data_IF_686696232840
#
_entry.id   IF_686696232840
#
_cell.length_a   1.000
_cell.length_b   1.000
_cell.length_c   1.000
_cell.angle_alpha   90.00
_cell.angle_beta   90.00
_cell.angle_gamma   90.00
#
_symmetry.space_group_name_H-M   'P 1'
#
loop_
_entity.id
_entity.type
_entity.pdbx_description
1 polymer ?
#
# COMPACT_ATOMS: atom_id res chain seq x y z
N UNK A 1 21.18 -1.75 16.86
CA UNK A 1 20.67 -0.68 17.92
C UNK A 1 20.69 -0.90 19.48
N UNK A 2 21.27 -1.73 19.73
CA UNK A 2 21.57 -1.99 21.07
C UNK A 2 21.58 -1.00 22.01
N UNK A 3 21.63 -0.58 23.33
CA UNK A 3 21.19 0.26 24.28
C UNK A 3 21.01 1.79 23.70
N UNK A 4 20.04 1.79 22.15
CA UNK A 4 19.46 3.07 21.44
C UNK A 4 17.69 3.19 21.90
N UNK A 5 17.64 4.34 22.18
CA UNK A 5 16.39 4.85 21.98
C UNK A 5 16.00 5.04 20.51
N UNK A 6 14.79 4.78 19.66
CA UNK A 6 14.66 4.69 18.39
C UNK A 6 13.03 5.07 18.34
N UNK A 7 12.75 5.95 17.34
CA UNK A 7 11.70 6.52 16.68
C UNK A 7 11.24 5.35 15.73
N UNK A 8 10.27 4.99 15.64
CA UNK A 8 10.03 4.76 14.25
C UNK A 8 8.54 6.15 13.91
N UNK A 9 8.30 6.65 12.89
CA UNK A 9 7.97 7.44 12.35
C UNK A 9 6.50 6.54 10.69
N UNK A 10 5.41 6.64 11.16
CA UNK A 10 4.51 5.87 10.08
C UNK A 10 4.54 4.34 11.05
N UNK A 11 3.27 3.50 10.42
CA UNK A 11 2.47 2.52 10.73
C UNK A 11 2.38 1.11 9.15
N UNK A 12 2.50 1.96 8.16
CA UNK A 12 2.82 1.32 6.80
C UNK A 12 3.27 0.22 6.68
N UNK A 13 3.38 -0.83 5.42
CA UNK A 13 3.79 -1.64 5.51
C UNK A 13 5.46 -2.30 6.08
N UNK A 14 6.40 -0.87 5.86
CA UNK A 14 7.40 -1.12 6.26
C UNK A 14 8.05 -1.44 8.07
N UNK A 15 6.98 -0.08 8.31
CA UNK A 15 7.18 -0.35 9.77
C UNK A 15 6.43 -1.61 10.64
N UNK A 16 5.74 -2.15 9.61
CA UNK A 16 4.75 -3.66 10.54
C UNK A 16 5.96 -4.55 10.07
N UNK A 17 6.87 -4.38 9.50
CA UNK A 17 7.83 -5.31 9.61
C UNK A 17 9.20 -4.76 10.42
N UNK A 18 9.75 -3.61 10.61
CA UNK A 18 10.87 -3.17 11.35
C UNK A 18 10.51 -3.02 12.77
N UNK A 19 8.62 -2.56 12.98
CA UNK A 19 8.98 -2.91 14.52
C UNK A 19 9.01 -3.81 15.28
N UNK A 20 8.56 -5.20 15.05
CA UNK A 20 8.85 -6.41 15.85
C UNK A 20 10.07 -6.84 15.64
N UNK A 21 10.63 -6.68 14.56
CA UNK A 21 12.07 -7.15 14.45
C UNK A 21 13.77 -6.70 15.35
N UNK A 22 13.00 -4.88 15.74
CA UNK A 22 13.71 -4.41 16.29
C UNK A 22 13.36 -4.19 17.57
N UNK A 23 12.21 -4.29 18.42
CA UNK A 23 11.37 -4.17 19.56
C UNK A 23 12.09 -4.87 20.39
N UNK A 24 12.73 -5.82 20.46
CA UNK A 24 13.26 -6.83 21.58
C UNK A 24 15.05 -6.45 21.48
N UNK A 25 15.66 -5.92 20.77
CA UNK A 25 17.52 -5.11 20.75
C UNK A 25 17.27 -3.92 21.15
N UNK A 26 16.16 -2.98 21.05
CA UNK A 26 16.38 -1.45 21.07
C UNK A 26 16.56 -1.19 22.70
N UNK A 27 16.70 -0.19 23.05
CA UNK A 27 16.84 0.34 24.96
C UNK A 27 15.19 0.71 24.83
N UNK A 28 14.33 1.38 24.43
CA UNK A 28 13.63 2.19 23.91
C UNK A 28 12.79 2.36 22.97
N UNK A 29 11.75 1.94 22.01
CA UNK A 29 10.71 2.21 21.01
C UNK A 29 9.77 2.97 20.88
N UNK A 30 10.17 4.32 19.87
CA UNK A 30 8.55 5.11 19.60
C UNK A 30 8.27 4.79 18.69
N UNK A 31 7.04 4.60 18.43
CA UNK A 31 6.21 4.29 17.33
C UNK A 31 5.36 5.58 17.08
N UNK A 32 5.77 6.12 16.37
CA UNK A 32 4.62 7.20 15.78
C UNK A 32 3.28 7.26 15.03
N UNK A 33 2.05 6.96 15.23
CA UNK A 33 0.91 6.41 14.60
C UNK A 33 0.00 7.71 14.08
N UNK A 34 0.04 8.03 12.74
CA UNK A 34 -1.35 8.78 12.17
C UNK A 34 -2.27 8.06 12.24
N UNK A 35 -2.27 6.79 11.69
CA UNK A 35 -3.25 5.86 11.28
C UNK A 35 -3.56 4.52 11.79
N UNK A 36 -4.05 3.69 12.28
CA UNK A 36 -3.38 2.03 12.84
C UNK A 36 -3.79 1.62 10.97
N UNK A 37 -2.48 0.52 11.09
CA UNK A 37 -2.39 0.02 9.86
C UNK A 37 -3.46 -1.52 9.72
N UNK A 38 -4.47 -2.00 9.20
CA UNK A 38 -4.82 -3.00 9.40
C UNK A 38 -4.03 -4.59 8.78
N UNK A 39 -3.45 -5.30 9.63
CA UNK A 39 -2.26 -6.26 9.86
C UNK A 39 -3.04 -7.59 9.90
N UNK A 40 -3.00 -8.69 9.30
CA UNK A 40 -3.45 -9.85 9.11
C UNK A 40 -2.32 -10.66 9.54
N UNK A 41 -2.67 -11.99 9.84
CA UNK A 41 -1.53 -12.80 10.10
C UNK A 41 -0.88 -13.30 9.23
N UNK A 42 0.41 -13.45 9.04
CA UNK A 42 0.97 -14.44 8.05
C UNK A 42 0.94 -16.08 7.81
N UNK A 43 0.93 -16.18 8.96
CA UNK A 43 0.85 -18.05 9.28
C UNK A 43 2.16 -18.76 8.51
N UNK A 44 3.09 -18.29 8.36
CA UNK A 44 3.94 -18.61 7.38
C UNK A 44 4.92 -20.07 8.08
N UNK A 45 4.64 -20.84 6.92
CA UNK A 45 5.22 -22.44 7.56
C UNK A 45 6.68 -22.67 6.98
N UNK A 46 7.37 -23.50 7.66
CA UNK A 46 8.68 -23.77 7.00
C UNK A 46 8.16 -24.64 5.81
N UNK A 47 8.76 -24.32 4.96
CA UNK A 47 8.42 -25.47 3.43
C UNK A 47 10.03 -26.61 3.14
N UNK A 48 8.83 -27.51 4.07
CA UNK A 48 9.72 -28.89 3.45
C UNK A 48 10.06 -29.04 2.09
N UNK A 49 11.09 -30.64 2.02
CA UNK A 49 11.41 -30.76 0.73
C UNK A 49 10.41 -31.55 0.20
N UNK A 50 9.41 -32.11 0.75
CA UNK A 50 7.88 -32.88 -0.41
C UNK A 50 7.65 -31.91 -0.68
N UNK A 51 7.06 -30.83 0.13
CA UNK A 51 6.47 -29.48 -0.47
C UNK A 51 7.00 -28.72 -1.85
N UNK A 52 8.06 -28.52 -1.53
CA UNK A 52 9.18 -28.04 -2.60
C UNK A 52 8.82 -28.91 -3.81
N UNK A 53 9.34 -30.26 -4.04
CA UNK A 53 9.22 -31.10 -4.81
C UNK A 53 7.53 -31.05 -5.71
N UNK A 54 6.44 -31.23 -4.72
CA UNK A 54 5.03 -31.39 -5.31
C UNK A 54 4.70 -29.82 -5.96
N UNK A 55 4.94 -28.61 -5.24
CA UNK A 55 4.83 -27.09 -5.59
C UNK A 55 5.86 -26.96 -6.99
N UNK A 56 7.43 -27.71 -7.62
CA UNK A 56 7.50 -27.19 -9.31
C UNK A 56 7.07 -27.92 -9.95
N UNK A 57 5.99 -29.16 -9.61
CA UNK A 57 5.52 -29.83 -10.31
C UNK A 57 3.86 -29.47 -10.55
N UNK A 58 3.59 -28.24 -10.03
CA UNK A 58 2.06 -27.98 -9.93
C UNK A 58 2.37 -26.68 -9.87
N UNK A 59 3.12 -26.26 -10.16
CA UNK A 59 3.30 -24.22 -9.66
C UNK A 59 2.31 -23.40 -10.70
N UNK A 60 2.51 -24.00 -11.95
CA UNK A 60 1.38 -23.08 -13.23
C UNK A 60 -0.14 -23.35 -12.04
N UNK A 61 -0.24 -24.36 -12.13
CA UNK A 61 -1.87 -24.45 -11.36
C UNK A 61 -2.07 -24.20 -10.21
N UNK A 62 -0.73 -23.98 -9.15
CA UNK A 62 -0.83 -23.68 -7.62
C UNK A 62 -1.03 -21.86 -8.54
N UNK A 63 -0.24 -21.64 -9.25
CA UNK A 63 -0.25 -19.95 -9.29
C UNK A 63 -1.81 -19.38 -9.96
N UNK A 64 -1.83 -20.36 -10.68
CA UNK A 64 -3.48 -19.56 -11.27
C UNK A 64 -4.23 -19.91 -10.17
N UNK A 65 -4.33 -20.79 -9.38
CA UNK A 65 -5.96 -20.68 -8.68
C UNK A 65 -5.58 -19.75 -7.07
N UNK A 66 -3.85 -18.83 -6.91
CA UNK A 66 -3.94 -18.53 -5.80
C UNK A 66 -4.29 -16.83 -6.39
N UNK A 67 -4.22 -16.95 -7.75
CA UNK A 67 -4.57 -15.51 -8.44
C UNK A 67 -6.19 -15.88 -8.59
N UNK A 68 -6.39 -16.86 -8.93
CA UNK A 68 -8.51 -16.30 -9.22
C UNK A 68 -9.10 -16.48 -7.47
N UNK A 69 -8.56 -16.99 -6.84
CA UNK A 69 -8.66 -17.33 -4.94
C UNK A 69 -8.76 -15.62 -4.69
N UNK A 70 -7.75 -15.11 -4.83
CA UNK A 70 -7.42 -13.58 -4.49
C UNK A 70 -8.51 -12.56 -4.96
N UNK A 71 -8.69 -12.52 -6.62
CA UNK A 71 -9.98 -11.74 -7.22
C UNK A 71 -10.91 -12.25 -6.15
N UNK A 72 -11.40 -13.30 -6.52
CA UNK A 72 -12.34 -13.87 -5.48
C UNK A 72 -12.94 -13.10 -4.33
N UNK A 73 -12.04 -13.48 -3.62
CA UNK A 73 -11.82 -12.73 -2.23
C UNK A 73 -11.98 -11.33 -2.09
N UNK A 74 -11.10 -10.73 -2.77
CA UNK A 74 -11.33 -9.18 -2.93
C UNK A 74 -13.11 -8.50 -3.29
N UNK A 75 -13.58 -9.31 -4.40
CA UNK A 75 -14.46 -9.33 -4.81
C UNK A 75 -15.87 -9.75 -3.88
N UNK A 76 -15.33 -10.64 -2.58
CA UNK A 76 -16.08 -10.99 -1.81
C UNK A 76 -15.97 -10.04 -0.45
N UNK A 77 -15.00 -9.11 -0.46
CA UNK A 77 -14.87 -8.53 1.05
C UNK A 77 -15.33 -6.35 0.29
N UNK A 78 -15.04 -6.42 -0.87
CA UNK A 78 -16.22 -5.19 -1.28
C UNK A 78 -17.95 -5.13 -1.37
N UNK A 79 -18.39 -6.32 -0.35
CA UNK A 79 -19.77 -6.19 -0.11
C UNK A 79 -19.71 -5.98 1.21
N UNK A 80 -20.83 -5.00 1.62
CA UNK A 80 -20.36 -3.73 3.34
C UNK A 80 -20.00 -4.54 4.27
N UNK A 81 -21.74 -6.43 4.24
CA UNK A 81 -21.55 -6.96 5.38
C UNK A 81 -19.95 -7.92 5.73
N UNK A 82 -19.71 -8.45 4.08
CA UNK A 82 -18.21 -8.70 4.63
C UNK A 82 -16.75 -8.31 5.32
N UNK A 83 -17.05 -7.15 4.48
CA UNK A 83 -16.14 -5.83 4.99
C UNK A 83 -16.33 -5.59 6.62
N UNK A 84 -17.38 -5.18 7.17
CA UNK A 84 -17.45 -4.96 8.33
C UNK A 84 -17.31 -6.74 8.91
N UNK A 85 -17.72 -7.41 8.75
CA UNK A 85 -17.46 -9.06 9.06
C UNK A 85 -15.45 -8.58 9.41
N UNK A 86 -14.95 -8.53 8.54
CA UNK A 86 -13.60 -8.80 8.60
C UNK A 86 -12.93 -7.76 9.76
N UNK A 87 -13.40 -6.49 9.22
CA UNK A 87 -12.84 -5.46 10.38
C UNK A 87 -13.08 -5.58 12.00
N UNK A 88 -14.80 -6.40 11.71
CA UNK A 88 -14.92 -6.66 13.48
C UNK A 88 -13.95 -8.27 13.94
N UNK A 89 -13.51 -8.83 13.02
CA UNK A 89 -12.62 -9.97 13.47
C UNK A 89 -11.08 -9.47 13.99
N UNK A 90 -10.84 -8.42 12.68
CA UNK A 90 -9.51 -7.98 13.32
C UNK A 90 -9.41 -7.12 14.57
N UNK A 91 -10.41 -6.51 14.89
CA UNK A 91 -10.21 -5.40 16.05
C UNK A 91 -10.32 -6.58 17.22
N UNK A 92 -11.21 -7.42 17.04
CA UNK A 92 -11.45 -8.13 17.94
C UNK A 92 -9.67 -9.25 18.61
N UNK A 93 -9.34 -9.82 17.09
CA UNK A 93 -7.34 -9.92 17.28
C UNK A 93 -6.89 -8.86 17.83
N UNK A 94 -6.71 -7.54 17.99
CA UNK A 94 -6.16 -6.73 18.06
C UNK A 94 -6.40 -6.89 20.27
N UNK A 95 -7.66 -6.80 20.41
CA UNK A 95 -8.03 -6.96 21.62
C UNK A 95 -7.92 -8.08 22.47
N UNK A 96 -7.72 -9.36 21.84
CA UNK A 96 -7.16 -10.52 22.83
C UNK A 96 -5.75 -10.32 22.22
N UNK A 97 -4.80 -9.89 21.48
CA UNK A 97 -3.72 -9.90 21.50
C UNK A 97 -2.86 -9.00 22.21
N UNK A 98 -3.40 -7.39 22.69
CA UNK A 98 -3.04 -6.38 23.08
C UNK A 98 -3.28 -6.57 24.71
N UNK A 99 -2.40 -6.22 25.40
CA UNK A 99 -3.02 -5.89 26.73
C UNK A 99 -3.60 -5.23 27.56
N UNK A 100 -2.76 -3.71 26.93
CA UNK A 100 -3.74 -2.35 27.40
C UNK A 100 -4.26 -1.96 26.74
N UNK A 101 -5.94 -1.63 27.03
CA UNK A 101 -6.92 -1.38 26.24
C UNK A 101 -6.48 0.17 25.72
N UNK A 102 -5.78 0.95 26.48
CA UNK A 102 -5.75 2.21 25.58
C UNK A 102 -5.07 1.83 24.22
N UNK A 103 -3.88 1.66 24.68
CA UNK A 103 -2.96 0.83 23.37
C UNK A 103 -4.31 -0.21 22.22
N UNK A 104 -4.76 -1.03 22.70
CA UNK A 104 -5.96 -1.69 21.83
C UNK A 104 -7.03 -0.77 20.84
N UNK A 105 -7.50 0.60 21.63
CA UNK A 105 -8.31 1.78 21.28
C UNK A 105 -7.40 2.42 20.04
N UNK A 106 -6.22 2.88 20.63
CA UNK A 106 -5.30 3.48 19.25
C UNK A 106 -4.87 2.44 18.05
N UNK A 107 -5.11 1.12 18.24
CA UNK A 107 -4.22 0.50 16.94
C UNK A 107 -5.25 -0.11 16.30
N UNK A 108 -6.79 -0.09 16.31
CA UNK A 108 -7.98 -0.24 16.23
C UNK A 108 -8.66 0.68 14.77
N UNK A 109 -8.14 0.00 13.28
CA UNK A 109 -8.80 0.82 12.31
C UNK A 109 -10.34 1.38 12.28
N UNK A 110 -10.13 2.69 12.25
CA UNK A 110 -11.90 3.23 11.87
C UNK A 110 -12.48 2.98 10.29
N UNK A 111 -11.18 2.73 9.67
CA UNK A 111 -12.28 2.70 8.06
C UNK A 111 -12.05 1.18 6.91
N UNK A 112 -12.42 1.11 6.72
CA UNK A 112 -13.03 -0.17 5.58
C UNK A 112 -11.62 -0.97 5.53
N UNK A 113 -11.69 -1.75 5.47
CA UNK A 113 -10.93 -3.02 4.93
C UNK A 113 -10.73 -2.91 3.87
N UNK A 114 -9.28 -2.70 3.04
CA UNK A 114 -9.03 -2.39 1.82
C UNK A 114 -8.60 -0.79 1.66
N UNK A 115 -9.37 -0.21 2.27
CA UNK A 115 -8.97 1.39 2.28
C UNK A 115 -7.75 1.81 2.35
N UNK A 116 -6.94 1.13 2.71
CA UNK A 116 -5.40 1.30 2.98
C UNK A 116 -4.45 0.01 2.63
N UNK A 117 -3.48 -0.32 2.27
CA UNK A 117 -2.75 -1.53 1.69
C UNK A 117 -3.08 -2.27 3.32
N UNK A 118 -3.68 -4.03 3.03
CA UNK A 118 -3.18 -4.32 3.97
C UNK A 118 -2.25 -4.95 4.05
N UNK A 119 -1.42 -4.81 5.75
CA UNK A 119 -0.41 -5.72 5.66
C UNK A 119 -0.55 -7.13 6.35
N UNK A 120 0.80 -8.12 6.51
CA UNK A 120 0.80 -9.42 6.70
C UNK A 120 1.41 -9.35 7.67
N UNK A 121 1.71 -9.40 8.80
CA UNK A 121 2.71 -10.10 10.18
C UNK A 121 2.41 -11.07 11.23
N UNK A 122 2.84 -12.05 11.65
CA UNK A 122 2.39 -12.32 12.62
C UNK A 122 2.58 -11.57 14.12
N UNK A 123 3.79 -11.25 14.63
CA UNK A 123 4.46 -10.31 15.79
C UNK A 123 4.25 -8.67 15.90
N UNK A 124 3.25 -8.63 14.91
CA UNK A 124 3.08 -6.70 14.81
C UNK A 124 2.67 -6.34 16.07
N UNK A 125 1.24 -7.10 16.52
CA UNK A 125 0.41 -6.69 17.61
C UNK A 125 1.08 -6.91 18.92
N UNK A 126 1.70 -8.00 19.07
CA UNK A 126 2.67 -8.29 20.32
C UNK A 126 3.70 -7.54 20.81
N UNK A 127 4.55 -7.00 19.60
CA UNK A 127 5.15 -5.93 19.83
C UNK A 127 5.15 -4.78 21.21
N UNK A 128 3.73 -4.46 20.93
CA UNK A 128 3.17 -3.70 21.35
C UNK A 128 2.73 -4.10 23.44
N UNK A 129 3.01 -5.42 23.36
CA UNK A 129 2.63 -6.04 24.95
C UNK A 129 4.47 -5.50 25.39
N UNK A 130 5.37 -5.13 25.39
CA UNK A 130 7.16 -5.14 25.61
C UNK A 130 7.18 -3.60 26.34
N UNK A 131 7.53 -4.06 27.36
CA UNK A 131 7.59 -2.46 28.21
C UNK A 131 8.43 -1.25 27.93
N UNK A 132 9.24 -1.89 26.84
CA UNK A 132 9.91 -0.59 26.23
C UNK A 132 9.39 -0.11 24.53
N UNK A 133 8.19 -0.70 24.58
CA UNK A 133 7.63 -0.06 23.37
C UNK A 133 6.57 1.04 23.58
N UNK A 134 6.34 2.22 23.24
CA UNK A 134 5.37 2.96 23.35
C UNK A 134 5.05 3.49 21.74
N UNK A 135 3.34 3.20 22.11
CA UNK A 135 2.75 3.84 20.70
C UNK A 135 2.12 4.97 21.11
N UNK A 136 2.50 6.25 20.18
CA UNK A 136 2.42 7.71 19.72
C UNK A 136 1.04 8.27 19.18
N UNK A 137 0.16 8.49 19.49
CA UNK A 137 -1.18 8.56 18.79
C UNK A 137 -0.66 10.25 18.32
N UNK A 138 -0.19 10.58 16.63
CA UNK A 138 -0.22 11.90 15.93
C UNK A 138 -1.14 11.99 14.60
N UNK A 139 -2.20 11.17 14.83
CA UNK A 139 -3.65 11.53 14.24
C UNK A 139 -4.60 12.34 15.05
N UNK A 140 -5.97 12.19 14.43
CA UNK A 140 -6.86 12.87 14.65
C UNK A 140 -7.90 12.17 15.82
N UNK A 141 -7.48 11.20 15.86
CA UNK A 141 -8.13 9.87 16.27
C UNK A 141 -8.61 10.39 18.08
N UNK A 142 -8.06 11.41 18.77
CA UNK A 142 -8.29 11.46 19.85
C UNK A 142 -8.86 13.24 19.88
N UNK A 143 -9.33 13.67 19.03
CA UNK A 143 -9.40 15.16 19.61
C UNK A 143 -8.27 15.81 18.95
N UNK A 144 -7.68 15.39 18.97
CA UNK A 144 -6.05 16.61 18.48
C UNK A 144 -6.15 16.28 16.91
N UNK A 145 -6.30 17.78 16.60
CA UNK A 145 -5.92 17.93 15.38
C UNK A 145 -4.51 17.67 14.33
N UNK A 146 -4.01 16.37 14.92
CA UNK A 146 -2.63 16.44 14.58
C UNK A 146 -2.35 15.80 13.08
N UNK A 147 -2.13 16.85 11.83
CA UNK A 147 -2.06 15.81 10.78
C UNK A 147 -0.56 15.10 9.94
N UNK A 148 -0.46 14.65 11.67
CA UNK A 148 0.68 13.49 11.80
C UNK A 148 2.58 14.14 12.64
N UNK A 149 3.58 14.03 12.66
CA UNK A 149 4.37 14.12 13.28
C UNK A 149 5.15 15.82 12.17
N UNK A 150 5.24 16.97 12.97
CA UNK A 150 5.69 17.67 12.33
C UNK A 150 6.64 18.67 12.99
N UNK A 151 6.65 18.63 14.47
CA UNK A 151 7.78 19.23 15.08
C UNK A 151 8.91 18.19 15.49
N UNK A 152 10.04 18.52 15.42
CA UNK A 152 11.37 18.26 15.89
C UNK A 152 12.25 19.18 16.51
N UNK A 153 12.92 18.58 17.66
CA UNK A 153 14.05 19.31 18.02
C UNK A 153 15.16 18.72 18.34
N UNK A 154 16.45 19.20 18.61
CA UNK A 154 17.91 18.48 18.64
C UNK A 154 17.55 16.95 19.33
N UNK A 155 16.94 16.98 20.21
CA UNK A 155 16.84 15.68 21.32
C UNK A 155 15.37 14.86 20.75
N UNK A 156 14.55 15.15 19.52
CA UNK A 156 13.84 13.91 18.64
C UNK A 156 12.55 14.62 18.37
N UNK A 157 11.83 13.95 18.26
CA UNK A 157 10.47 14.29 17.53
C UNK A 157 9.75 15.27 18.83
N UNK A 158 9.09 16.00 18.51
CA UNK A 158 7.78 16.69 19.33
C UNK A 158 6.59 16.49 18.94
N UNK A 159 5.52 16.32 20.02
CA UNK A 159 4.05 15.93 20.46
C UNK A 159 3.77 16.88 21.22
N UNK A 160 2.97 17.46 21.24
CA UNK A 160 2.01 18.31 21.94
C UNK A 160 3.00 19.31 22.75
N UNK A 161 3.65 19.89 22.38
CA UNK A 161 5.07 20.19 23.27
C UNK A 161 5.96 18.87 24.30
N UNK A 162 5.43 18.03 23.82
CA UNK A 162 6.46 16.40 24.49
C UNK A 162 7.30 16.41 23.50
N UNK A 163 8.85 16.50 23.68
CA UNK A 163 9.67 15.59 23.43
C UNK A 163 9.80 14.41 23.80
N UNK A 164 10.01 13.52 22.51
CA UNK A 164 10.51 11.93 22.89
C UNK A 164 11.99 12.17 22.53
N UNK A 165 12.64 11.97 23.54
CA UNK A 165 14.36 12.03 22.92
C UNK A 165 15.20 10.62 22.68
N UNK A 166 15.43 10.63 21.35
CA UNK A 166 15.91 9.36 21.08
C UNK A 166 17.40 9.70 20.31
N UNK A 167 18.19 8.52 19.79
CA UNK A 167 18.97 8.37 19.14
C UNK A 167 18.97 7.96 17.71
N UNK A 168 17.98 7.33 17.12
CA UNK A 168 17.54 7.20 15.72
C UNK A 168 16.64 7.46 15.75
N UNK A 169 16.09 7.91 14.54
CA UNK A 169 14.71 8.04 13.81
C UNK A 169 14.62 7.68 12.48
N UNK A 170 13.48 6.28 12.27
CA UNK A 170 13.47 6.11 11.60
C UNK A 170 12.43 6.56 10.44
N UNK A 171 12.10 7.12 9.22
CA UNK A 171 11.16 7.35 8.54
C UNK A 171 10.18 6.33 7.85
N UNK A 172 9.30 5.87 8.03
CA UNK A 172 8.70 5.04 7.42
C UNK A 172 7.61 5.56 6.86
N UNK A 173 7.30 6.72 6.26
CA UNK A 173 6.50 7.70 5.80
C UNK A 173 5.31 6.93 4.96
N UNK A 174 6.32 6.49 3.81
CA UNK A 174 5.98 5.70 2.65
C UNK A 174 6.19 6.67 1.33
N UNK A 175 6.15 6.04 0.78
CA UNK A 175 6.38 7.09 -0.82
C UNK A 175 5.08 7.96 -1.42
N UNK A 176 5.24 8.58 -2.39
CA UNK A 176 4.15 9.31 -3.04
C UNK A 176 3.79 8.69 -4.35
N UNK A 177 3.31 7.07 -4.06
CA UNK A 177 3.31 6.25 -5.11
C UNK A 177 2.42 6.59 -6.18
N UNK A 178 1.33 7.91 -5.73
CA UNK A 178 0.23 7.39 -6.43
C UNK A 178 -0.40 8.99 -7.33
N UNK A 179 0.29 9.60 -6.52
CA UNK A 179 0.55 11.54 -6.85
C UNK A 179 0.82 11.77 -7.84
N UNK A 180 1.71 10.86 -9.18
CA UNK A 180 2.57 11.10 -10.13
C UNK A 180 3.77 11.41 -9.96
N UNK A 181 4.12 11.61 -9.16
CA UNK A 181 5.58 12.37 -8.46
C UNK A 181 6.96 11.46 -9.14
N UNK A 182 6.24 10.38 -8.98
CA UNK A 182 7.15 9.15 -9.92
C UNK A 182 7.60 9.18 -10.93
N UNK A 183 6.72 9.78 -11.85
CA UNK A 183 6.49 9.87 -12.91
C UNK A 183 6.97 11.03 -13.64
N UNK A 184 6.90 12.57 -12.70
CA UNK A 184 7.62 13.56 -12.88
C UNK A 184 8.94 13.72 -13.09
N UNK A 185 9.75 12.33 -12.32
CA UNK A 185 11.11 12.23 -11.87
C UNK A 185 11.50 11.31 -13.72
N UNK A 186 10.75 11.06 -14.43
CA UNK A 186 11.26 10.39 -15.74
C UNK A 186 11.20 11.37 -16.67
N UNK A 187 11.20 12.86 -16.73
CA UNK A 187 10.79 13.96 -17.45
C UNK A 187 9.95 13.40 -19.05
N UNK A 188 8.88 12.94 -18.96
CA UNK A 188 8.29 12.04 -20.27
C UNK A 188 7.56 13.03 -20.65
N UNK A 189 7.80 13.52 -22.01
CA UNK A 189 7.09 14.53 -23.10
C UNK A 189 6.90 14.07 -24.08
N UNK A 190 6.03 14.58 -24.82
CA UNK A 190 5.11 14.39 -26.23
C UNK A 190 4.66 15.73 -26.67
N UNK A 191 4.95 15.72 -28.18
CA UNK A 191 4.41 16.96 -28.60
C UNK A 191 4.53 17.82 -28.22
N UNK A 192 5.31 18.52 -27.45
CA UNK A 192 5.92 19.61 -26.45
C UNK A 192 4.74 19.69 -25.13
N UNK A 193 4.69 18.87 -24.37
CA UNK A 193 3.63 18.53 -23.57
C UNK A 193 4.46 17.39 -22.53
N UNK A 194 4.38 18.14 -21.24
CA UNK A 194 5.15 16.75 -20.15
C UNK A 194 4.03 16.02 -19.52
N UNK A 195 4.36 15.14 -19.30
CA UNK A 195 3.01 14.06 -18.45
C UNK A 195 2.35 14.74 -17.33
N UNK A 196 3.55 14.63 -16.33
CA UNK A 196 3.19 16.08 -15.05
C UNK A 196 2.29 16.92 -15.36
N UNK A 197 2.50 17.91 -16.53
CA UNK A 197 1.83 19.03 -16.54
C UNK A 197 0.10 18.60 -17.27
N UNK A 198 0.34 17.71 -18.21
CA UNK A 198 -0.94 17.07 -18.36
C UNK A 198 -1.91 16.49 -17.07
N UNK A 199 -1.07 15.77 -16.25
CA UNK A 199 -1.97 15.28 -15.24
C UNK A 199 -2.02 16.35 -14.20
N UNK A 200 -1.37 18.00 -14.09
CA UNK A 200 -1.51 18.73 -13.25
C UNK A 200 -3.11 19.47 -13.89
N UNK A 201 -2.86 19.48 -15.10
CA UNK A 201 -3.95 20.47 -16.20
C UNK A 201 -5.35 19.20 -15.61
N UNK A 202 -5.17 17.87 -15.61
CA UNK A 202 -6.53 17.30 -15.34
C UNK A 202 -6.90 16.74 -13.92
N UNK A 203 -6.00 17.66 -13.04
CA UNK A 203 -6.04 17.41 -11.10
C UNK A 203 -5.83 16.60 -11.07
N UNK A 204 -5.40 15.13 -11.29
CA UNK A 204 -4.89 14.09 -10.87
C UNK A 204 -3.83 13.11 -12.36
N UNK A 205 -3.41 12.69 -11.91
CA UNK A 205 -2.84 11.38 -12.78
C UNK A 205 -3.82 10.56 -13.45
N UNK A 206 -4.09 10.45 -14.33
CA UNK A 206 -4.64 9.16 -15.44
C UNK A 206 -3.89 8.07 -16.23
N UNK A 207 -4.63 6.97 -16.53
CA UNK A 207 -4.14 6.28 -17.28
C UNK A 207 -5.23 5.21 -18.04
N UNK A 208 -5.38 5.04 -19.19
CA UNK A 208 -6.12 3.77 -19.87
C UNK A 208 -5.64 2.24 -19.65
N UNK A 209 -5.89 1.61 -18.58
CA UNK A 209 -5.59 0.34 -17.76
C UNK A 209 -4.28 0.21 -17.72
N UNK A 210 -4.04 1.79 -17.21
CA UNK A 210 -2.73 1.97 -16.10
C UNK A 210 -1.68 1.87 -17.07
N UNK A 211 -1.41 1.94 -18.26
CA UNK A 211 -0.48 1.60 -19.24
C UNK A 211 -0.50 2.66 -20.41
N UNK A 212 -2.09 3.20 -21.07
CA UNK A 212 -1.53 4.38 -21.80
C UNK A 212 -1.95 6.05 -21.48
N UNK A 213 -1.40 6.42 -22.11
CA UNK A 213 -2.11 8.04 -21.56
C UNK A 213 -1.91 9.11 -22.95
N UNK A 214 -3.60 9.19 -23.17
CA UNK A 214 -3.95 9.90 -24.89
C UNK A 214 -3.06 11.25 -24.90
N UNK A 215 -2.26 11.54 -26.00
CA UNK A 215 -1.40 12.57 -26.33
C UNK A 215 0.17 11.80 -25.96
N UNK A 216 0.40 10.81 -25.43
CA UNK A 216 1.59 10.22 -25.92
C UNK A 216 1.55 8.75 -26.44
N UNK A 217 1.85 8.94 -27.60
CA UNK A 217 2.54 7.92 -28.55
C UNK A 217 3.51 7.34 -28.20
N UNK A 218 3.13 6.04 -28.08
CA UNK A 218 4.30 4.46 -27.76
C UNK A 218 4.90 4.83 -26.66
N UNK A 219 4.21 5.56 -25.79
CA UNK A 219 4.84 5.51 -23.91
C UNK A 219 3.77 4.60 -23.64
N UNK A 220 4.16 3.41 -22.46
CA UNK A 220 3.77 2.70 -21.73
C UNK A 220 4.16 2.81 -20.39
N UNK A 221 3.04 2.75 -19.47
CA UNK A 221 3.31 2.97 -17.75
C UNK A 221 2.93 1.72 -17.57
N UNK A 222 3.95 0.78 -16.84
CA UNK A 222 3.75 -0.07 -16.13
C UNK A 222 3.12 -0.15 -14.85
N UNK A 223 1.74 -0.48 -13.79
CA UNK A 223 1.67 -0.47 -12.86
C UNK A 223 1.07 1.27 -12.63
N UNK A 224 0.72 1.75 -14.02
CA UNK A 224 0.49 3.35 -13.74
C UNK A 224 -0.66 3.72 -13.21
N UNK A 225 -1.25 4.87 -13.52
CA UNK A 225 -2.74 5.63 -12.38
C UNK A 225 -3.62 4.45 -13.40
N UNK A 226 -4.87 3.95 -12.69
CA UNK A 226 -6.21 3.44 -13.17
C UNK A 226 -5.62 2.04 -12.96
N UNK A 227 -4.18 1.54 -12.90
CA UNK A 227 -3.86 0.13 -12.97
C UNK A 227 -4.56 -1.13 -11.76
N UNK A 228 -4.53 -1.99 -11.79
CA UNK A 228 -5.08 -3.26 -11.06
C UNK A 228 -4.18 -2.84 -9.45
N UNK A 229 -5.10 -3.11 -8.18
CA UNK A 229 -4.49 -1.98 -7.11
C UNK A 229 -3.59 -2.99 -6.39
N UNK A 230 -3.01 -2.17 -5.39
CA UNK A 230 -2.23 -2.79 -4.45
C UNK A 230 -2.80 -4.00 -3.68
N UNK A 231 -4.03 -3.99 -3.95
CA UNK A 231 -4.86 -5.38 -3.18
C UNK A 231 -4.54 -7.02 -3.62
N UNK A 232 -4.06 -6.85 -5.59
CA UNK A 232 -3.98 -7.75 -6.01
C UNK A 232 -1.83 -7.91 -6.14
N UNK A 233 -1.85 -9.41 -6.72
CA UNK A 233 -0.56 -9.90 -6.45
C UNK A 233 -0.14 -8.86 -8.01
N UNK A 234 1.19 -7.79 -7.83
CA UNK A 234 1.77 -6.87 -8.89
C UNK A 234 2.35 -7.59 -9.64
N UNK A 235 3.11 -8.51 -9.58
CA UNK A 235 3.96 -9.37 -10.24
C UNK A 235 3.46 -9.51 -11.76
N UNK A 236 1.93 -10.67 -11.22
CA UNK A 236 1.27 -10.89 -12.09
C UNK A 236 0.12 -10.09 -12.95
N UNK A 237 -0.39 -8.62 -12.33
CA UNK A 237 -0.53 -7.46 -13.29
C UNK A 237 0.60 -6.72 -13.90
N UNK A 238 2.01 -7.13 -13.62
CA UNK A 238 2.68 -6.81 -15.22
C UNK A 238 2.69 -7.46 -16.15
N UNK A 239 3.00 -8.89 -15.40
CA UNK A 239 3.05 -10.00 -16.83
C UNK A 239 2.19 -9.39 -17.75
N UNK A 240 0.83 -9.36 -17.68
CA UNK A 240 -0.65 -9.15 -18.32
C UNK A 240 -0.27 -7.62 -18.99
N UNK A 241 0.30 -6.96 -18.04
CA UNK A 241 0.25 -5.72 -18.73
C UNK A 241 1.31 -5.65 -19.97
N UNK A 242 2.88 -6.86 -19.69
CA UNK A 242 3.79 -6.91 -20.18
C UNK A 242 3.63 -7.39 -21.79
N UNK A 243 2.32 -8.37 -21.87
CA UNK A 243 1.87 -9.65 -23.17
C UNK A 243 1.21 -8.27 -23.77
N UNK A 244 0.31 -7.25 -22.78
CA UNK A 244 -0.40 -6.63 -23.65
C UNK A 244 0.53 -5.74 -24.21
N UNK A 245 1.41 -4.79 -23.92
CA UNK A 245 2.56 -3.79 -24.20
C UNK A 245 3.31 -4.97 -25.74
N UNK A 246 3.87 -5.81 -25.68
CA UNK A 246 3.93 -6.74 -26.54
C UNK A 246 3.36 -7.13 -27.48
N UNK A 247 2.23 -6.90 -27.29
CA UNK A 247 0.69 -7.25 -28.44
C UNK A 247 0.60 -6.09 -29.41
N UNK A 248 0.66 -4.56 -28.36
CA UNK A 248 0.06 -3.43 -28.94
C UNK A 248 1.85 -3.40 -30.27
N UNK A 249 3.11 -3.25 -29.57
CA UNK A 249 3.88 -3.17 -30.14
C UNK A 249 4.65 -3.95 -31.80
N UNK A 250 3.45 -5.62 -31.06
CA UNK A 250 3.71 -6.06 -32.82
C UNK A 250 2.83 -5.84 -33.81
N UNK A 251 1.70 -5.55 -32.97
CA UNK A 251 0.72 -4.93 -34.29
C UNK A 251 0.80 -3.90 -34.83
N UNK A 252 1.40 -2.88 -33.70
CA UNK A 252 1.71 -1.83 -34.91
C UNK A 252 2.91 -2.23 -35.98
N UNK A 253 4.26 -3.19 -35.48
CA UNK A 253 5.28 -3.30 -36.51
C UNK A 253 4.31 -4.04 -37.72
N UNK A 254 3.53 -5.01 -37.43
CA UNK A 254 2.65 -5.82 -38.35
C UNK A 254 1.86 -4.83 -39.43
N UNK A 255 1.15 -3.85 -38.91
CA UNK A 255 0.39 -2.97 -39.53
C UNK A 255 1.35 -1.93 -40.52
N UNK A 256 2.85 -1.54 -40.41
CA UNK A 256 3.61 -0.89 -40.74
C UNK A 256 3.22 0.48 -40.54
N UNK A 257 3.00 0.50 -39.25
CA UNK A 257 2.64 2.01 -38.40
C UNK A 257 3.46 2.07 -38.07
N UNK A 258 3.82 3.42 -37.52
CA UNK A 258 5.15 3.85 -36.52
C UNK A 258 4.37 4.55 -35.19
N UNK A 259 3.24 4.59 -35.16
CA UNK A 259 2.42 4.90 -33.98
C UNK A 259 1.16 4.19 -33.47
N UNK A 260 1.19 4.21 -32.55
CA UNK A 260 0.23 3.60 -30.92
C UNK A 260 -0.32 4.48 -30.13
N UNK A 261 -1.60 4.59 -30.51
CA UNK A 261 -1.82 5.73 -29.23
C UNK A 261 -3.18 5.75 -28.46
N UNK A 262 -3.79 5.79 -27.52
CA UNK A 262 -5.00 5.52 -26.83
C UNK A 262 -5.90 6.43 -27.20
N UNK A 263 -7.12 7.12 -27.76
CA UNK A 263 -7.91 7.94 -27.87
C UNK A 263 -8.72 8.13 -26.74
N UNK A 264 -8.57 9.89 -26.77
CA UNK A 264 -8.83 10.28 -25.00
C UNK A 264 -10.32 9.62 -24.98
N UNK A 265 -11.18 9.80 -25.76
CA UNK A 265 -12.55 9.21 -24.84
C UNK A 265 -12.83 7.99 -24.24
N UNK A 266 -11.69 7.21 -24.75
CA UNK A 266 -11.75 6.20 -24.71
C UNK A 266 -10.52 5.99 -23.08
N UNK A 267 -9.81 6.99 -22.61
CA UNK A 267 -9.08 6.89 -21.77
C UNK A 267 -9.99 7.63 -20.61
N UNK A 268 -11.15 8.39 -20.78
CA UNK A 268 -12.00 9.12 -19.91
C UNK A 268 -12.89 8.27 -19.32
N UNK A 269 -13.08 7.53 -20.38
CA UNK A 269 -14.73 6.46 -20.13
C UNK A 269 -14.27 5.65 -19.33
N UNK A 270 -12.36 4.71 -19.36
CA UNK A 270 -12.01 4.52 -18.36
C UNK A 270 -12.17 4.68 -16.66
N UNK A 271 -11.48 5.81 -16.47
CA UNK A 271 -11.15 7.24 -15.93
C UNK A 271 -12.39 6.68 -15.09
N UNK A 272 -13.70 7.31 -16.12
CA UNK A 272 -15.03 7.32 -14.75
C UNK A 272 -15.73 6.08 -14.58
N UNK A 273 -15.12 5.05 -15.34
CA UNK A 273 -15.68 3.88 -14.89
C UNK A 273 -14.99 3.37 -13.74
N UNK A 274 -13.81 3.44 -13.66
CA UNK A 274 -12.81 3.10 -12.55
C UNK A 274 -13.92 4.07 -11.42
N UNK A 275 -13.44 4.73 -11.25
CA UNK A 275 -14.14 5.84 -9.88
C UNK A 275 -15.78 5.11 -9.49
N UNK A 276 -16.69 5.09 -10.67
CA UNK A 276 -17.77 5.00 -10.06
C UNK A 276 -17.73 3.49 -9.53
N UNK A 277 -17.20 2.52 -10.19
CA UNK A 277 -16.92 1.52 -9.03
C UNK A 277 -16.16 1.45 -7.81
N UNK A 278 -15.24 2.37 -8.03
CA UNK A 278 -14.72 2.73 -6.24
C UNK A 278 -15.41 3.67 -5.53
N UNK A 279 -15.91 4.66 -6.02
CA UNK A 279 -16.77 5.02 -5.42
C UNK A 279 -18.03 4.29 -4.55
N UNK A 280 -18.55 3.44 -5.26
CA UNK A 280 -19.79 2.79 -4.97
C UNK A 280 -19.51 1.15 -4.10
N UNK A 281 -18.26 0.71 -3.74
CA UNK A 281 -18.24 0.05 -2.71
C UNK A 281 -17.68 0.26 -1.47
N UNK A 282 -17.58 1.96 -1.15
CA UNK A 282 -17.14 2.34 -0.04
C UNK A 282 -18.08 2.81 0.77
N UNK A 283 -19.17 3.16 0.56
CA UNK A 283 -20.30 3.65 1.12
C UNK A 283 -21.26 2.60 2.00
#
# INVERSE_FOLDING_TARGET
LKAKRVAVVGTGATAVQIIPAIANEVQHLYVFQRTPATVSPRNNKVTDKAFEEKFKKTYVEARRKFNLGTDAYWKMINVKDNNDRVMKNLRNRIARTVKDPNVVKLLQPNYPFGCKRPCIHDDYFESFNLDNVTLVDVGSNNGLNLNGLNEFNENGPVVNGKTYPVDVIVFATGFDALGGSNFAACNVEANGIKLDQKWENNGRPTAFYGIHVSGFPNCYIMQGPHSPSVLSCMIYSSELQADHIVGAVSTCKNLSKGRIEVVEDAELEWVNNSERLGFNKVQ
#
